data_IF_705932762851
#
_entry.id   IF_705932762851
#
_cell.length_a   1.000
_cell.length_b   1.000
_cell.length_c   1.000
_cell.angle_alpha   90.00
_cell.angle_beta   90.00
_cell.angle_gamma   90.00
#
_symmetry.space_group_name_H-M   'P 1'
#
loop_
_entity.id
_entity.type
_entity.pdbx_description
1 polymer ?
#
# COMPACT_ATOMS: atom_id res chain seq x y z
N UNK A 1 5.73 -22.62 8.72
CA UNK A 1 4.89 -21.54 8.56
C UNK A 1 5.03 -20.92 9.67
N UNK A 2 5.15 -19.93 8.84
CA UNK A 2 6.04 -18.43 9.71
C UNK A 2 4.75 -18.19 10.89
N UNK A 3 3.92 -17.15 9.72
CA UNK A 3 3.52 -16.52 10.72
C UNK A 3 1.89 -16.68 10.79
N UNK A 4 1.13 -16.83 11.50
CA UNK A 4 -0.74 -16.78 11.67
C UNK A 4 -1.23 -15.83 11.99
N UNK A 5 -2.22 -15.49 10.99
CA UNK A 5 -2.78 -14.21 11.19
C UNK A 5 -4.42 -14.83 11.07
N UNK A 6 -4.89 -13.80 12.83
CA UNK A 6 -6.42 -14.17 12.82
C UNK A 6 -7.04 -12.57 12.54
N UNK A 7 -8.19 -13.27 12.03
CA UNK A 7 -9.08 -11.99 11.40
C UNK A 7 -10.25 -11.79 12.32
N UNK A 8 -10.34 -10.32 13.49
CA UNK A 8 -11.09 -10.17 14.13
C UNK A 8 -12.57 -9.43 13.82
N UNK A 9 -13.35 -9.78 13.27
CA UNK A 9 -15.13 -8.74 12.93
C UNK A 9 -16.39 -9.13 14.15
N UNK A 10 -16.89 -7.82 13.76
CA UNK A 10 -18.10 -7.80 14.66
C UNK A 10 -19.22 -8.97 13.75
N UNK A 11 -18.87 -9.07 12.16
CA UNK A 11 -19.29 -9.77 11.27
C UNK A 11 -18.49 -11.15 11.17
N UNK A 12 -19.51 -12.51 11.24
CA UNK A 12 -18.34 -13.38 10.72
C UNK A 12 -18.49 -13.40 9.16
N UNK A 13 -19.22 -12.98 8.39
CA UNK A 13 -19.48 -13.00 7.33
C UNK A 13 -18.00 -11.61 6.61
N UNK A 14 -17.64 -10.48 7.18
CA UNK A 14 -16.38 -9.95 6.91
C UNK A 14 -14.91 -10.90 7.37
N UNK A 15 -15.14 -11.15 8.46
CA UNK A 15 -14.35 -11.73 8.60
C UNK A 15 -13.78 -13.30 7.67
N UNK A 16 -14.79 -14.28 7.47
CA UNK A 16 -15.06 -15.00 6.18
C UNK A 16 -14.27 -14.42 4.85
N UNK A 17 -15.03 -13.53 4.61
CA UNK A 17 -14.94 -13.36 3.42
C UNK A 17 -13.58 -12.12 2.70
N UNK A 18 -12.74 -11.30 4.09
CA UNK A 18 -11.56 -11.30 3.91
C UNK A 18 -10.77 -12.12 4.24
N UNK A 19 -10.69 -12.84 5.11
CA UNK A 19 -9.80 -14.47 4.66
C UNK A 19 -9.56 -15.10 3.38
N UNK A 20 -11.08 -15.20 3.13
CA UNK A 20 -11.58 -15.91 1.54
C UNK A 20 -10.90 -14.97 0.60
N UNK A 21 -11.08 -13.84 0.48
CA UNK A 21 -10.16 -12.63 -0.55
C UNK A 21 -8.52 -12.82 -0.23
N UNK A 22 -8.12 -12.83 1.19
CA UNK A 22 -6.33 -13.08 1.07
C UNK A 22 -5.91 -14.16 0.88
N UNK A 23 -6.62 -15.56 1.15
CA UNK A 23 -6.55 -16.73 0.61
C UNK A 23 -6.20 -17.01 -1.17
N UNK A 24 -6.79 -16.07 -2.31
CA UNK A 24 -6.34 -16.17 -3.14
C UNK A 24 -5.02 -15.43 -3.26
N UNK A 25 -4.76 -14.66 -2.64
CA UNK A 25 -3.30 -14.05 -2.75
C UNK A 25 -2.23 -14.84 -1.90
N UNK A 26 -2.33 -15.70 -0.75
CA UNK A 26 -1.46 -16.33 -0.01
C UNK A 26 -2.11 -17.88 0.28
N UNK A 27 -1.80 -18.70 -0.34
CA UNK A 27 -2.56 -19.97 -0.18
C UNK A 27 -1.60 -20.52 1.23
N UNK A 28 -0.41 -20.55 1.04
CA UNK A 28 0.44 -21.32 1.96
C UNK A 28 0.04 -20.72 3.51
N UNK A 29 -0.23 -19.41 3.77
CA UNK A 29 -0.62 -18.69 5.22
C UNK A 29 -1.78 -18.80 6.08
N UNK A 30 -1.67 -19.32 7.32
CA UNK A 30 -2.41 -19.81 8.39
C UNK A 30 -3.45 -18.70 8.57
N UNK A 31 -4.55 -18.69 7.86
CA UNK A 31 -5.58 -17.42 7.81
C UNK A 31 -6.72 -18.23 8.84
N UNK A 32 -7.11 -17.22 9.69
CA UNK A 32 -8.31 -18.04 10.86
C UNK A 32 -9.27 -16.86 10.50
N UNK A 33 -10.54 -17.11 10.78
CA UNK A 33 -11.77 -16.00 11.03
C UNK A 33 -12.55 -15.89 12.37
N UNK A 34 -12.31 -15.25 12.96
CA UNK A 34 -12.80 -15.22 14.28
C UNK A 34 -14.26 -13.70 14.41
N UNK A 35 -15.39 -14.14 13.49
CA UNK A 35 -16.10 -13.38 13.56
C UNK A 35 -17.78 -13.32 14.36
N UNK A 36 -18.35 -12.55 14.93
CA UNK A 36 -19.75 -12.54 15.25
C UNK A 36 -20.06 -13.20 16.79
N UNK A 37 -20.72 -12.47 16.90
CA UNK A 37 -21.38 -13.55 18.83
C UNK A 37 -21.53 -15.04 18.58
N UNK A 38 -21.35 -15.68 19.59
CA UNK A 38 -21.26 -17.27 19.92
C UNK A 38 -22.86 -17.29 18.99
N UNK A 39 -23.70 -17.03 19.43
CA UNK A 39 -25.13 -17.32 18.72
C UNK A 39 -25.34 -16.64 17.16
N UNK A 40 -24.00 -16.11 16.20
CA UNK A 40 -24.16 -15.41 14.83
C UNK A 40 -24.63 -14.16 14.85
N UNK A 41 -24.74 -13.07 15.74
CA UNK A 41 -25.22 -11.99 15.35
C UNK A 41 -23.79 -10.67 15.29
N UNK A 42 -24.28 -9.67 15.11
CA UNK A 42 -23.47 -8.93 14.71
C UNK A 42 -22.30 -8.37 15.94
N UNK A 43 -21.92 -8.58 16.50
CA UNK A 43 -20.34 -8.14 17.81
C UNK A 43 -19.53 -9.32 18.01
N UNK A 44 -18.38 -9.17 18.75
CA UNK A 44 -17.12 -9.86 19.09
C UNK A 44 -17.66 -10.77 20.33
N UNK A 45 -17.57 -12.43 20.08
CA UNK A 45 -16.58 -13.12 20.99
C UNK A 45 -15.41 -13.49 21.66
N UNK A 46 -15.62 -13.32 22.84
CA UNK A 46 -14.23 -13.45 23.64
C UNK A 46 -13.86 -15.43 23.09
N UNK A 47 -14.92 -15.80 23.15
CA UNK A 47 -14.35 -17.16 23.40
C UNK A 47 -14.00 -17.73 21.99
N UNK A 48 -15.19 -16.88 20.57
CA UNK A 48 -14.45 -17.41 19.34
C UNK A 48 -12.83 -16.89 19.09
N UNK A 49 -12.78 -16.03 19.37
CA UNK A 49 -11.20 -15.05 19.25
C UNK A 49 -10.32 -15.43 20.21
N UNK A 50 -10.56 -16.18 21.35
CA UNK A 50 -9.02 -17.22 22.23
C UNK A 50 -8.87 -18.43 21.51
N UNK A 51 -10.11 -19.24 20.60
CA UNK A 51 -9.98 -20.62 20.16
C UNK A 51 -9.34 -20.29 18.94
N UNK A 52 -9.57 -19.14 18.11
CA UNK A 52 -8.62 -18.87 16.66
C UNK A 52 -7.11 -18.06 16.91
N UNK A 53 -7.29 -17.77 18.29
CA UNK A 53 -5.51 -17.41 18.69
C UNK A 53 -5.47 -18.78 19.06
N UNK A 54 -5.43 -19.29 19.77
CA UNK A 54 -5.10 -20.62 19.98
C UNK A 54 -4.49 -21.71 19.26
N UNK A 55 -5.60 -21.98 17.77
CA UNK A 55 -5.67 -22.66 16.87
C UNK A 55 -4.15 -21.73 15.65
N UNK A 56 -3.94 -20.77 15.71
CA UNK A 56 -3.27 -20.08 15.39
C UNK A 56 -1.76 -19.93 15.81
N UNK A 57 -1.64 -20.45 17.44
CA UNK A 57 -0.66 -20.18 18.13
C UNK A 57 0.39 -21.27 17.35
N UNK A 58 -0.54 -22.70 18.00
CA UNK A 58 -0.66 -24.03 17.60
C UNK A 58 0.05 -24.44 16.67
N UNK A 59 -0.49 -23.65 15.45
CA UNK A 59 0.22 -23.86 13.73
C UNK A 59 1.04 -22.88 13.09
N UNK A 60 1.31 -22.15 14.12
CA UNK A 60 2.52 -21.14 13.92
C UNK A 60 3.82 -21.90 14.31
N UNK A 61 4.04 -22.82 14.77
CA UNK A 61 5.01 -23.33 15.60
C UNK A 61 6.13 -22.35 16.25
N UNK A 62 5.61 -21.38 16.74
CA UNK A 62 6.44 -20.68 17.97
C UNK A 62 7.03 -19.17 16.89
N UNK A 63 6.72 -19.05 15.66
CA UNK A 63 6.89 -17.71 15.14
C UNK A 63 5.75 -16.43 15.31
N UNK A 64 4.91 -16.90 15.86
CA UNK A 64 3.79 -15.64 16.36
C UNK A 64 2.78 -15.26 15.79
N UNK A 65 1.96 -14.69 15.65
CA UNK A 65 0.28 -14.51 15.28
C UNK A 65 -0.22 -12.99 15.35
N UNK A 66 -0.72 -12.79 14.34
CA UNK A 66 -0.57 -11.15 14.28
C UNK A 66 -2.49 -11.30 13.73
N UNK A 67 -2.92 -10.11 14.57
CA UNK A 67 -4.55 -10.05 14.93
C UNK A 67 -4.77 -9.00 14.37
N UNK A 68 -5.57 -8.54 13.27
CA UNK A 68 -6.45 -7.54 13.12
C UNK A 68 -7.89 -7.66 13.27
N UNK A 69 -8.24 -6.31 13.61
CA UNK A 69 -9.58 -5.75 13.69
C UNK A 69 -10.32 -5.17 13.40
N UNK A 70 -11.83 -4.89 12.84
CA UNK A 70 -12.52 -3.69 12.21
C UNK A 70 -12.77 -2.76 12.90
N UNK A 71 -13.20 -2.66 14.20
CA UNK A 71 -13.76 -1.46 14.66
C UNK A 71 -13.19 -1.68 16.39
N UNK A 72 -13.09 -0.45 17.41
CA UNK A 72 -12.47 -0.57 18.44
C UNK A 72 -13.40 -1.43 19.52
N UNK A 73 -14.24 -1.70 19.49
CA UNK A 73 -14.94 -3.20 20.71
C UNK A 73 -14.47 -4.34 19.94
N UNK A 74 -13.59 -4.81 18.70
CA UNK A 74 -13.05 -5.54 18.89
C UNK A 74 -11.60 -5.85 18.99
N UNK A 75 -10.95 -4.28 19.01
CA UNK A 75 -9.78 -4.38 19.43
C UNK A 75 -9.71 -4.85 20.89
N UNK A 76 -10.19 -3.94 21.77
CA UNK A 76 -10.48 -4.50 23.02
C UNK A 76 -10.57 -5.87 23.49
N UNK A 77 -11.78 -6.59 22.63
CA UNK A 77 -11.79 -7.88 22.91
C UNK A 77 -10.39 -8.80 22.70
N UNK A 78 -9.70 -8.12 21.56
CA UNK A 78 -8.67 -9.06 21.02
C UNK A 78 -7.60 -8.19 22.04
N UNK A 79 -7.46 -7.46 22.96
CA UNK A 79 -6.32 -7.19 23.88
C UNK A 79 -6.85 -8.05 25.23
N UNK A 80 -8.20 -8.35 25.67
CA UNK A 80 -8.59 -9.00 26.36
C UNK A 80 -8.38 -10.53 26.01
N UNK A 81 -8.35 -10.91 24.87
CA UNK A 81 -7.55 -12.30 24.73
C UNK A 81 -6.68 -12.48 24.48
N UNK A 82 -5.43 -11.26 24.04
CA UNK A 82 -3.84 -11.89 24.09
C UNK A 82 -3.48 -11.97 26.06
N UNK A 83 -4.16 -10.98 26.54
CA UNK A 83 -3.69 -11.36 28.07
C UNK A 83 -4.14 -13.09 28.76
N UNK A 84 -4.89 -13.45 28.07
CA UNK A 84 -5.25 -15.01 28.12
C UNK A 84 -4.96 -16.33 27.37
N UNK A 85 -4.01 -15.54 26.30
CA UNK A 85 -3.19 -16.66 25.18
C UNK A 85 -2.71 -17.45 26.19
N UNK A 86 -2.07 -18.64 25.85
CA UNK A 86 -1.15 -19.51 25.85
C UNK A 86 0.39 -19.17 26.09
N UNK A 87 0.64 -18.11 24.98
CA UNK A 87 1.70 -17.42 24.69
C UNK A 87 1.61 -15.80 24.16
N UNK A 88 1.13 -15.30 25.26
CA UNK A 88 0.89 -13.56 25.21
C UNK A 88 1.49 -12.43 24.84
N UNK A 89 2.68 -12.61 24.68
CA UNK A 89 4.02 -11.98 24.06
C UNK A 89 4.25 -12.49 22.31
N UNK A 90 3.19 -13.76 22.05
CA UNK A 90 3.84 -14.39 20.43
C UNK A 90 2.58 -13.71 19.93
N UNK A 91 1.45 -12.88 20.51
CA UNK A 91 0.30 -12.07 20.27
C UNK A 91 0.00 -10.63 19.83
N UNK A 92 0.29 -10.74 18.44
CA UNK A 92 0.94 -9.48 17.82
C UNK A 92 -0.24 -8.21 17.71
N UNK A 93 -1.16 -7.54 18.18
CA UNK A 93 -2.29 -6.66 17.23
C UNK A 93 -1.53 -5.73 16.26
N UNK A 94 -2.38 -5.34 15.13
CA UNK A 94 -1.91 -4.53 14.01
C UNK A 94 -2.60 -3.43 14.35
N UNK A 95 -2.60 -2.24 14.09
CA UNK A 95 -3.37 -1.27 13.91
C UNK A 95 -3.74 -0.85 12.13
N UNK A 96 -4.35 -1.86 11.91
CA UNK A 96 -4.56 -1.54 10.60
C UNK A 96 -6.03 -1.66 10.02
N UNK A 97 -6.10 -1.08 8.77
CA UNK A 97 -7.96 -1.52 8.40
C UNK A 97 -7.71 -2.61 7.22
N UNK A 98 -9.00 -3.59 8.48
CA UNK A 98 -9.07 -5.00 8.04
C UNK A 98 -8.77 -5.80 6.82
N UNK A 99 -9.81 -5.47 5.64
CA UNK A 99 -9.03 -6.19 4.84
C UNK A 99 -7.48 -5.96 3.54
N UNK A 100 -7.60 -4.50 4.01
CA UNK A 100 -5.80 -4.29 3.07
C UNK A 100 -5.05 -4.21 3.75
N UNK A 101 -4.99 -4.15 4.94
CA UNK A 101 -4.05 -4.72 6.54
C UNK A 101 -3.75 -6.20 6.39
N UNK A 102 -4.74 -7.13 6.09
CA UNK A 102 -5.06 -8.59 6.29
C UNK A 102 -4.40 -9.17 4.65
N UNK A 103 -4.65 -8.54 3.72
CA UNK A 103 -4.16 -8.80 2.17
C UNK A 103 -2.40 -8.28 2.17
N UNK A 104 -2.46 -7.52 2.69
CA UNK A 104 -0.80 -6.74 3.00
C UNK A 104 -0.12 -8.05 3.84
N UNK A 105 -0.76 -8.07 5.24
CA UNK A 105 0.28 -8.82 5.61
C UNK A 105 0.22 -10.85 5.45
N UNK A 106 -0.73 -10.79 4.64
CA UNK A 106 -0.97 -11.91 4.17
C UNK A 106 0.26 -12.38 3.17
N UNK A 107 0.59 -11.40 2.45
CA UNK A 107 1.51 -11.45 1.23
C UNK A 107 3.05 -11.50 2.07
N UNK A 108 2.82 -10.48 2.74
CA UNK A 108 4.34 -10.72 3.64
C UNK A 108 4.88 -11.89 4.20
N UNK A 109 3.48 -12.36 4.99
CA UNK A 109 3.73 -14.03 5.71
C UNK A 109 3.89 -14.99 4.63
N UNK A 110 3.64 -14.96 3.38
CA UNK A 110 3.96 -15.61 2.13
C UNK A 110 5.39 -15.72 1.64
N UNK A 111 6.01 -14.45 1.21
CA UNK A 111 6.95 -14.23 1.76
C UNK A 111 8.44 -14.24 2.51
N UNK A 112 7.64 -15.28 3.79
CA UNK A 112 8.54 -15.92 5.12
C UNK A 112 8.99 -14.72 5.68
N UNK A 113 8.11 -13.29 5.79
CA UNK A 113 8.70 -12.64 6.73
C UNK A 113 8.02 -12.87 7.92
N UNK A 114 9.00 -12.17 8.90
CA UNK A 114 8.86 -12.47 10.71
C UNK A 114 7.46 -11.97 10.96
N UNK A 115 7.06 -12.11 12.30
CA UNK A 115 6.00 -11.62 12.42
C UNK A 115 5.54 -10.04 13.03
N UNK A 116 6.98 -9.32 13.04
CA UNK A 116 7.16 -7.85 13.64
C UNK A 116 6.80 -7.45 12.19
N UNK A 117 7.12 -7.58 10.95
CA UNK A 117 7.01 -7.17 9.72
C UNK A 117 5.81 -7.54 8.87
N UNK A 118 5.03 -8.76 9.40
CA UNK A 118 4.10 -9.05 8.86
C UNK A 118 2.98 -7.91 9.25
N UNK A 119 3.23 -7.87 10.79
CA UNK A 119 2.66 -6.68 11.64
C UNK A 119 2.57 -5.07 10.74
N UNK A 120 4.04 -5.24 10.60
CA UNK A 120 4.14 -3.87 10.13
C UNK A 120 3.38 -3.62 8.76
N UNK A 121 3.44 -4.62 7.89
CA UNK A 121 3.03 -4.51 6.58
C UNK A 121 1.60 -4.51 6.81
N UNK A 122 0.85 -4.91 7.73
CA UNK A 122 -0.76 -4.41 8.04
C UNK A 122 -0.58 -3.49 8.10
N UNK A 123 -0.03 -2.81 9.04
CA UNK A 123 -0.28 -1.42 9.84
C UNK A 123 0.14 -0.40 8.85
N UNK A 124 1.03 -0.56 7.77
CA UNK A 124 1.23 0.46 6.56
C UNK A 124 -0.02 0.79 5.41
N UNK A 125 -0.72 -0.38 5.13
CA UNK A 125 -2.36 -0.44 4.47
C UNK A 125 -2.81 0.81 5.03
N UNK A 126 -2.99 1.42 5.91
CA UNK A 126 -3.85 2.48 6.68
C UNK A 126 -3.19 3.36 6.27
N UNK A 127 -2.25 3.67 5.32
CA UNK A 127 -1.71 4.72 4.69
C UNK A 127 -2.27 5.43 3.39
N UNK A 128 -3.16 4.46 2.39
CA UNK A 128 -3.34 5.02 1.25
C UNK A 128 -4.95 3.97 0.85
N UNK A 129 -5.69 4.32 0.08
CA UNK A 129 -6.43 4.17 -0.74
C UNK A 129 -5.16 4.05 -1.94
N UNK A 130 -4.57 2.94 -2.00
CA UNK A 130 -3.35 3.15 -2.67
C UNK A 130 -3.36 1.91 -4.04
N UNK A 131 -3.64 2.76 -5.04
CA UNK A 131 -3.90 1.96 -6.31
C UNK A 131 -2.29 1.16 -6.14
N UNK A 132 -2.44 0.20 -7.31
CA UNK A 132 -1.09 -0.75 -7.24
C UNK A 132 0.13 -0.48 -7.72
N UNK A 133 0.73 -0.73 -6.52
CA UNK A 133 2.48 -1.02 -6.27
C UNK A 133 3.63 0.25 -6.94
N UNK A 134 3.82 0.56 -5.82
CA UNK A 134 4.84 1.62 -6.32
C UNK A 134 6.15 1.39 -5.15
N UNK A 135 7.50 0.57 -5.79
CA UNK A 135 8.62 0.65 -4.42
C UNK A 135 8.82 0.99 -3.93
N UNK A 136 9.11 1.36 -2.48
CA UNK A 136 9.51 2.28 -1.51
C UNK A 136 9.20 3.36 -1.91
N UNK A 137 8.58 4.49 -1.12
CA UNK A 137 8.62 5.61 -0.96
C UNK A 137 9.89 6.77 -0.59
N UNK A 138 10.97 6.55 -2.05
CA UNK A 138 12.21 7.20 -1.50
C UNK A 138 11.82 8.93 -2.01
N UNK A 139 11.98 9.86 -1.15
CA UNK A 139 12.13 11.30 -1.39
C UNK A 139 12.46 11.65 -2.89
N UNK A 140 11.75 11.99 -3.63
CA UNK A 140 12.17 12.61 -4.69
C UNK A 140 13.71 13.13 -4.83
N UNK A 141 14.81 12.39 -5.65
CA UNK A 141 16.36 12.76 -5.20
C UNK A 141 16.35 14.82 -5.99
N UNK A 142 15.70 14.74 -6.41
CA UNK A 142 15.62 16.38 -7.66
C UNK A 142 14.05 16.85 -7.89
N UNK A 143 13.44 17.87 -7.48
CA UNK A 143 12.77 18.64 -7.49
C UNK A 143 12.93 19.68 -8.41
N UNK A 144 11.79 20.19 -8.92
CA UNK A 144 11.79 21.85 -9.89
C UNK A 144 10.36 22.04 -10.62
N UNK A 145 9.85 23.41 -10.17
CA UNK A 145 9.23 23.63 -10.87
C UNK A 145 9.21 24.71 -12.02
N UNK A 146 8.45 24.48 -12.98
CA UNK A 146 8.75 24.89 -14.46
C UNK A 146 7.08 25.67 -14.41
N UNK A 147 6.94 26.89 -15.40
CA UNK A 147 6.07 27.60 -15.93
C UNK A 147 5.94 27.44 -17.11
N UNK A 148 4.60 26.92 -17.64
CA UNK A 148 4.63 26.58 -19.19
C UNK A 148 4.27 27.93 -19.77
N UNK A 149 4.90 27.95 -20.71
CA UNK A 149 5.12 29.11 -21.41
C UNK A 149 4.51 29.31 -22.92
N UNK A 150 4.14 27.96 -23.19
CA UNK A 150 3.48 27.26 -24.39
C UNK A 150 2.11 27.45 -24.87
N UNK A 151 1.41 28.44 -25.10
CA UNK A 151 -0.10 29.05 -25.78
C UNK A 151 -0.87 27.75 -25.69
N UNK A 152 -0.06 26.79 -26.46
CA UNK A 152 -1.06 25.38 -26.16
C UNK A 152 -1.16 24.43 -25.21
N UNK A 153 -0.55 24.66 -24.70
CA UNK A 153 -0.47 23.85 -23.18
C UNK A 153 0.43 22.67 -23.43
N UNK A 154 0.36 21.44 -22.86
CA UNK A 154 0.83 20.28 -23.03
C UNK A 154 -0.29 19.48 -23.92
N UNK A 155 0.06 19.64 -24.65
CA UNK A 155 -0.67 19.00 -26.24
C UNK A 155 0.47 17.34 -26.36
N UNK A 156 0.21 16.91 -27.49
CA UNK A 156 0.72 15.63 -28.15
C UNK A 156 2.81 16.04 -28.56
N UNK A 157 2.60 16.48 -28.82
CA UNK A 157 4.08 17.35 -29.12
C UNK A 157 4.68 17.89 -27.77
N UNK A 158 4.48 18.54 -27.26
CA UNK A 158 5.18 19.05 -25.65
C UNK A 158 5.28 17.19 -25.16
N UNK A 159 4.55 16.27 -25.04
CA UNK A 159 4.12 15.34 -24.33
C UNK A 159 5.12 14.63 -24.95
N UNK A 160 5.30 14.43 -26.10
CA UNK A 160 5.59 13.66 -27.28
C UNK A 160 7.38 13.32 -27.14
N UNK A 161 7.82 15.22 -26.90
CA UNK A 161 9.71 15.19 -26.54
C UNK A 161 9.60 14.97 -25.12
N UNK A 162 9.35 15.72 -24.18
CA UNK A 162 9.25 15.37 -22.52
C UNK A 162 9.55 13.51 -22.56
N UNK A 163 8.09 12.71 -23.11
CA UNK A 163 8.91 11.23 -22.81
C UNK A 163 9.76 10.52 -23.81
N UNK A 164 9.95 10.91 -24.72
CA UNK A 164 11.02 10.43 -25.63
C UNK A 164 12.04 10.98 -24.95
N UNK A 165 12.54 12.13 -24.87
CA UNK A 165 13.85 12.15 -23.83
C UNK A 165 14.25 11.55 -23.06
N UNK A 166 12.80 11.21 -21.97
CA UNK A 166 12.97 10.94 -20.47
C UNK A 166 13.80 9.16 -20.73
N UNK A 167 11.98 8.79 -21.74
CA UNK A 167 12.85 6.69 -22.16
C UNK A 167 13.55 6.30 -21.98
N UNK A 168 14.59 6.80 -22.22
CA UNK A 168 16.75 6.53 -22.49
C UNK A 168 17.14 6.87 -21.63
N UNK A 169 16.96 7.61 -19.86
CA UNK A 169 17.57 7.69 -18.90
C UNK A 169 17.24 7.07 -17.98
N UNK A 170 18.31 6.62 -16.93
CA UNK A 170 18.21 6.14 -16.14
C UNK A 170 17.23 6.55 -14.47
N UNK A 171 16.26 7.47 -14.91
CA UNK A 171 15.36 7.92 -14.05
C UNK A 171 14.03 8.18 -14.01
N UNK A 172 13.37 7.84 -12.76
CA UNK A 172 11.67 7.34 -13.26
C UNK A 172 11.33 9.36 -13.04
N UNK A 173 10.78 9.91 -13.74
CA UNK A 173 10.21 11.44 -13.61
C UNK A 173 8.51 10.90 -13.44
N UNK A 174 8.15 11.85 -12.65
CA UNK A 174 6.67 12.46 -12.43
C UNK A 174 6.37 13.70 -12.62
N UNK A 175 5.73 14.43 -13.37
CA UNK A 175 5.40 15.57 -13.62
C UNK A 175 3.23 15.84 -12.97
N UNK A 176 3.21 17.00 -12.40
CA UNK A 176 2.07 16.90 -11.45
C UNK A 176 1.33 15.37 -11.28
N UNK A 177 1.89 14.00 -10.77
CA UNK A 177 1.78 13.13 -10.73
C UNK A 177 1.58 12.26 -12.12
N UNK A 178 1.69 13.02 -13.53
CA UNK A 178 1.62 11.84 -14.21
C UNK A 178 3.25 11.34 -14.30
N UNK A 179 3.27 9.81 -15.24
CA UNK A 179 4.22 9.71 -16.14
C UNK A 179 5.06 10.56 -16.74
N UNK A 180 6.16 11.21 -16.65
CA UNK A 180 7.06 11.98 -17.99
C UNK A 180 7.28 10.96 -19.37
N UNK A 181 7.45 9.51 -18.68
CA UNK A 181 7.92 8.63 -20.07
C UNK A 181 6.79 8.59 -20.43
N UNK A 182 5.34 8.58 -20.29
CA UNK A 182 4.19 9.11 -20.59
C UNK A 182 3.30 9.82 -21.78
N UNK A 183 3.44 9.67 -22.63
CA UNK A 183 2.90 10.70 -23.79
C UNK A 183 1.15 10.67 -23.72
N UNK A 184 0.48 10.06 -23.04
CA UNK A 184 -0.70 9.61 -22.91
C UNK A 184 -1.04 10.28 -21.73
N UNK A 185 -0.45 10.19 -20.59
CA UNK A 185 -0.43 10.84 -18.82
C UNK A 185 -0.34 11.95 -19.00
N UNK A 186 0.74 12.28 -19.86
CA UNK A 186 1.11 13.94 -19.92
C UNK A 186 -0.04 14.69 -20.56
N UNK A 187 -0.45 13.91 -21.63
CA UNK A 187 -1.49 14.77 -22.22
C UNK A 187 -3.16 14.82 -21.68
N UNK A 188 -3.38 14.02 -20.19
CA UNK A 188 -4.51 14.14 -19.57
C UNK A 188 -3.88 15.37 -18.49
N UNK A 189 -3.09 15.48 -18.21
CA UNK A 189 -2.80 16.69 -17.43
C UNK A 189 -3.35 18.19 -17.61
N UNK A 190 -3.77 18.32 -18.78
CA UNK A 190 -4.60 19.39 -19.10
C UNK A 190 -4.26 20.90 -19.11
N UNK A 191 -2.85 20.58 -19.09
CA UNK A 191 -1.78 21.92 -18.02
C UNK A 191 -2.06 22.63 -19.83
N UNK A 192 -2.68 24.29 -19.13
CA UNK A 192 -2.67 25.42 -20.19
C UNK A 192 -1.34 26.33 -19.84
N UNK A 193 -1.12 27.64 -20.50
CA UNK A 193 -0.17 28.55 -20.39
C UNK A 193 -0.25 29.02 -19.27
N UNK A 194 0.92 29.74 -18.11
CA UNK A 194 0.85 29.38 -17.20
C UNK A 194 1.16 28.46 -15.88
N UNK A 195 0.50 27.65 -16.33
CA UNK A 195 0.53 25.85 -15.51
C UNK A 195 1.52 25.86 -14.96
N UNK A 196 2.01 25.98 -13.92
CA UNK A 196 3.34 25.15 -13.05
C UNK A 196 3.28 23.53 -13.10
N UNK A 197 4.47 23.09 -13.67
CA UNK A 197 4.86 21.79 -13.85
C UNK A 197 5.87 21.68 -13.10
N UNK A 198 4.80 20.57 -11.71
CA UNK A 198 5.97 20.16 -10.63
C UNK A 198 6.29 19.08 -11.12
N UNK A 199 8.22 18.75 -11.16
CA UNK A 199 8.70 17.61 -11.72
C UNK A 199 9.39 17.22 -10.99
N UNK A 200 9.57 15.57 -10.43
CA UNK A 200 9.83 15.28 -9.93
C UNK A 200 11.08 14.25 -9.98
N UNK A 201 12.03 13.94 -10.19
CA UNK A 201 12.75 12.50 -10.60
C UNK A 201 13.53 11.98 -9.58
N UNK A 202 14.22 10.82 -9.79
CA UNK A 202 14.68 9.82 -8.97
C UNK A 202 15.26 9.04 -10.19
N UNK A 203 16.43 8.32 -9.99
CA UNK A 203 17.64 7.46 -10.08
C UNK A 203 18.74 8.00 -10.33
N UNK A 204 19.97 7.63 -11.16
CA UNK A 204 21.21 7.89 -11.49
C UNK A 204 21.48 9.33 -12.68
N UNK A 205 20.11 9.34 -13.33
CA UNK A 205 20.41 10.31 -14.39
C UNK A 205 19.49 11.45 -13.72
N UNK A 206 18.39 11.65 -12.32
CA UNK A 206 17.30 12.29 -11.83
C UNK A 206 17.28 13.87 -12.14
N UNK A 207 18.88 14.54 -12.10
CA UNK A 207 19.24 16.47 -12.36
C UNK A 207 19.41 15.77 -13.78
N UNK A 208 19.36 15.44 -14.45
CA UNK A 208 19.62 15.67 -16.35
C UNK A 208 18.24 15.06 -16.59
N UNK A 209 17.48 14.92 -15.72
CA UNK A 209 16.16 14.45 -16.59
C UNK A 209 15.25 15.66 -16.23
N UNK A 210 15.72 16.61 -14.98
CA UNK A 210 14.89 17.63 -14.35
C UNK A 210 15.71 19.12 -15.44
N UNK A 211 17.01 19.15 -15.88
CA UNK A 211 17.47 19.83 -16.79
C UNK A 211 17.09 19.58 -17.94
N UNK A 212 16.97 18.41 -18.14
CA UNK A 212 16.33 18.29 -19.98
C UNK A 212 14.53 18.99 -19.79
N UNK A 213 13.74 18.38 -19.11
CA UNK A 213 12.68 18.97 -19.11
C UNK A 213 12.50 20.80 -18.59
N UNK A 214 13.76 21.31 -17.69
CA UNK A 214 13.69 22.63 -17.85
C UNK A 214 14.06 23.21 -18.97
N UNK A 215 15.09 22.93 -20.22
CA UNK A 215 15.50 22.79 -20.93
C UNK A 215 14.11 23.53 -22.43
N UNK A 216 13.25 22.13 -22.34
CA UNK A 216 12.24 21.55 -23.27
C UNK A 216 11.45 22.88 -22.90
N UNK A 217 11.20 23.45 -21.72
CA UNK A 217 10.15 24.45 -21.21
C UNK A 217 10.30 26.21 -21.41
N UNK A 218 11.56 25.78 -21.11
CA UNK A 218 11.99 27.13 -21.69
C UNK A 218 12.52 27.65 -23.16
N UNK A 219 12.48 26.61 -23.89
CA UNK A 219 13.11 26.90 -25.24
C UNK A 219 11.21 26.84 -25.85
N UNK A 220 10.12 26.56 -25.02
CA UNK A 220 8.61 26.64 -25.40
C UNK A 220 8.38 25.18 -26.30
N UNK A 221 9.21 24.45 -25.99
CA UNK A 221 9.14 23.31 -26.85
C UNK A 221 9.63 23.42 -28.20
N UNK A 222 10.52 24.32 -28.64
CA UNK A 222 10.56 24.79 -30.01
C UNK A 222 9.70 25.21 -30.98
N UNK A 223 8.55 25.64 -30.04
CA UNK A 223 7.43 25.88 -30.58
C UNK A 223 7.22 27.47 -31.01
N UNK A 224 8.32 28.06 -30.05
CA UNK A 224 8.13 29.63 -30.04
C UNK A 224 9.33 30.48 -30.53
#
# INVERSE_FOLDING_TARGET
MTVGIVVVSHSSKIAEGAVELATQMASDVGLVAAGGTDDGRIGTSFEKVLAAVEQSLAEAAGDGVVVLTDLGSAVMTAESVKEFASEPDAVHLADAPLVEGLVAAAVAAQGGAGVEEVRKAAEAAGGAVAAPEAAGVQEPDVTADFELINPLGMHARPAAKIAGGLSGMDAEVTINGADGASIMELMTLAAGQGATLHVEARGEDAQKAVDYVRGLVADGFGEL
#
